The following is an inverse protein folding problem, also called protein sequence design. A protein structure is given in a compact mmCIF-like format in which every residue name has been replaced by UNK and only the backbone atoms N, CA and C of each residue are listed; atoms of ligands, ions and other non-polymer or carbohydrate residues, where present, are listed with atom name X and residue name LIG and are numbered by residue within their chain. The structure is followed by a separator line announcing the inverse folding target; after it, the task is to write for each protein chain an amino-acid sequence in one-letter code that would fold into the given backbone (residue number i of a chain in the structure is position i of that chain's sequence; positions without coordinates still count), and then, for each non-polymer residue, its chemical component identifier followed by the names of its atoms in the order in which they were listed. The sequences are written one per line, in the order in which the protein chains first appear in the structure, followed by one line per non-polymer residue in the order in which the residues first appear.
data_IF_106692058329
#
_entry.id   IF_106692058329
#
_cell.length_a   1.000
_cell.length_b   1.000
_cell.length_c   1.000
_cell.angle_alpha   90.00
_cell.angle_beta   90.00
_cell.angle_gamma   90.00
#
_symmetry.space_group_name_H-M   'P 1'
#
loop_
_entity.id
_entity.type
_entity.pdbx_description
1 polymer ?
#
# COMPACT_ATOMS: atom_id res chain seq x y z
N UNK A 1 -9.01 3.67 -15.57
CA UNK A 1 -7.47 4.22 -15.76
C UNK A 1 -6.78 3.46 -14.99
N UNK A 2 -5.72 2.60 -15.29
CA UNK A 2 -4.84 2.01 -14.43
C UNK A 2 -3.31 2.49 -14.69
N UNK A 3 -2.42 2.97 -13.77
CA UNK A 3 -1.13 3.38 -13.91
C UNK A 3 -0.52 2.15 -13.50
N UNK A 4 0.56 2.14 -14.33
CA UNK A 4 1.76 1.45 -14.16
C UNK A 4 3.17 1.43 -12.99
N UNK A 5 2.87 3.16 -12.51
CA UNK A 5 3.98 3.66 -11.30
C UNK A 5 3.93 2.93 -9.97
N UNK A 6 3.05 1.93 -9.96
CA UNK A 6 2.74 0.82 -8.76
C UNK A 6 3.42 -0.59 -8.47
N UNK A 7 2.25 -1.08 -8.42
CA UNK A 7 2.50 -2.24 -8.49
C UNK A 7 2.96 -3.10 -10.25
N UNK A 8 3.06 -2.52 -11.09
CA UNK A 8 3.58 -3.09 -12.17
C UNK A 8 5.36 -2.41 -12.09
N UNK A 9 5.98 -1.19 -11.19
CA UNK A 9 7.26 -0.93 -11.36
C UNK A 9 7.59 -0.15 -12.43
N UNK A 10 6.70 0.72 -13.27
CA UNK A 10 7.27 1.37 -14.69
C UNK A 10 6.49 2.28 -14.78
N UNK A 11 6.60 3.32 -15.91
CA UNK A 11 6.02 4.97 -15.92
C UNK A 11 4.71 4.53 -16.83
N UNK A 12 4.18 5.59 -16.63
CA UNK A 12 2.42 5.76 -17.37
C UNK A 12 1.50 5.02 -16.85
N UNK A 13 -0.18 5.37 -17.91
CA UNK A 13 -1.05 4.84 -17.43
C UNK A 13 -1.36 4.42 -18.76
N UNK A 14 -2.65 3.30 -18.41
CA UNK A 14 -3.60 2.83 -19.69
C UNK A 14 -5.19 3.03 -19.56
N UNK A 15 -5.80 3.13 -20.74
CA UNK A 15 -7.63 3.58 -20.12
C UNK A 15 -7.88 2.01 -21.40
N UNK A 16 -8.32 0.76 -20.65
CA UNK A 16 -8.87 -0.19 -21.57
C UNK A 16 -10.44 0.14 -21.82
N UNK A 17 -10.91 0.33 -23.47
CA UNK A 17 -12.33 0.52 -23.55
C UNK A 17 -12.61 0.01 -24.61
N UNK A 18 -14.16 0.19 -25.37
CA UNK A 18 -14.29 -0.48 -26.35
C UNK A 18 -13.84 0.58 -27.67
N UNK A 19 -13.83 -0.50 -28.68
CA UNK A 19 -13.07 0.45 -29.97
C UNK A 19 -13.54 1.81 -30.16
N UNK A 20 -14.94 2.10 -29.78
CA UNK A 20 -15.49 3.26 -30.39
C UNK A 20 -15.11 4.12 -29.28
N UNK A 21 -14.59 4.18 -27.91
CA UNK A 21 -14.01 5.06 -27.47
C UNK A 21 -12.60 5.19 -27.71
N UNK A 22 -12.39 4.07 -27.62
CA UNK A 22 -10.97 4.26 -28.12
C UNK A 22 -10.03 4.88 -29.10
N UNK A 23 -10.84 4.89 -30.28
CA UNK A 23 -10.84 5.71 -31.63
C UNK A 23 -11.60 7.54 -31.09
N UNK A 24 -12.37 7.45 -30.25
CA UNK A 24 -12.42 8.63 -30.02
C UNK A 24 -11.37 9.66 -29.56
N UNK A 25 -10.98 8.69 -28.35
CA UNK A 25 -10.00 9.34 -27.76
C UNK A 25 -8.82 9.43 -27.82
N UNK A 26 -8.45 8.70 -29.02
CA UNK A 26 -7.29 8.88 -30.11
C UNK A 26 -7.26 9.74 -30.79
N UNK A 27 -8.32 10.52 -31.47
CA UNK A 27 -8.72 11.38 -32.57
C UNK A 27 -9.14 12.75 -31.64
N UNK A 28 -9.34 12.67 -30.50
CA UNK A 28 -10.06 14.30 -29.66
C UNK A 28 -9.24 14.31 -28.43
N UNK A 29 -8.66 13.62 -27.71
CA UNK A 29 -7.56 13.71 -26.80
C UNK A 29 -6.16 14.69 -26.76
N UNK A 30 -6.22 16.03 -26.55
CA UNK A 30 -5.01 16.69 -26.75
C UNK A 30 -3.57 15.65 -26.18
N UNK A 31 -4.04 15.76 -24.59
CA UNK A 31 -2.56 15.30 -23.80
C UNK A 31 -2.32 13.89 -24.55
N UNK A 32 -2.70 13.10 -25.33
CA UNK A 32 -2.65 11.62 -26.05
C UNK A 32 -1.86 12.25 -27.56
N UNK A 33 -2.15 12.65 -28.35
CA UNK A 33 -2.12 13.23 -29.54
C UNK A 33 -0.82 14.77 -29.41
N UNK A 34 -0.65 15.29 -28.42
CA UNK A 34 0.46 16.34 -28.73
C UNK A 34 1.51 15.61 -27.17
N UNK A 35 1.60 14.68 -27.36
CA UNK A 35 2.53 14.38 -25.99
C UNK A 35 3.98 13.09 -26.88
N UNK A 36 4.85 12.89 -26.52
CA UNK A 36 5.53 11.93 -26.93
C UNK A 36 5.19 10.63 -26.07
N UNK A 37 5.48 9.63 -26.85
CA UNK A 37 5.08 7.65 -26.46
C UNK A 37 5.72 7.30 -25.64
N UNK A 38 5.58 6.49 -24.86
CA UNK A 38 6.45 5.68 -23.74
C UNK A 38 7.95 5.32 -24.54
N UNK A 39 9.18 5.17 -23.94
CA UNK A 39 10.21 4.81 -24.89
C UNK A 39 10.21 3.22 -24.43
N UNK A 40 10.87 3.11 -25.32
CA UNK A 40 10.99 1.03 -24.84
C UNK A 40 11.67 0.49 -24.11
N UNK A 41 12.47 0.80 -22.91
CA UNK A 41 12.47 0.29 -21.74
C UNK A 41 11.16 0.57 -20.75
N UNK A 42 10.59 1.48 -20.91
CA UNK A 42 9.25 1.61 -20.37
C UNK A 42 8.18 0.89 -20.45
N UNK A 43 7.75 0.31 -21.74
CA UNK A 43 7.38 -0.70 -22.57
C UNK A 43 7.68 -2.27 -21.98
N UNK A 44 9.24 -2.10 -22.50
CA UNK A 44 9.49 -3.55 -21.61
C UNK A 44 9.61 -3.82 -20.26
N UNK A 45 9.70 -3.21 -19.49
CA UNK A 45 9.61 -2.94 -17.86
C UNK A 45 7.73 -3.33 -17.77
N UNK A 46 7.10 -2.74 -18.34
CA UNK A 46 5.63 -2.96 -18.47
C UNK A 46 5.38 -4.53 -18.66
N UNK A 47 5.81 -4.71 -19.89
CA UNK A 47 5.62 -6.58 -20.28
C UNK A 47 6.13 -7.16 -19.48
N UNK A 48 7.12 -7.33 -18.68
CA UNK A 48 8.69 -8.38 -17.90
C UNK A 48 7.37 -8.13 -16.76
N UNK A 49 6.96 -6.97 -16.10
CA UNK A 49 6.24 -6.87 -15.14
C UNK A 49 4.46 -7.62 -15.00
N UNK A 50 3.71 -7.36 -16.56
CA UNK A 50 2.80 -8.51 -16.80
C UNK A 50 3.25 -9.86 -16.86
N UNK A 51 4.08 -10.15 -17.74
CA UNK A 51 4.30 -11.63 -17.89
C UNK A 51 4.85 -12.04 -16.65
N UNK A 52 5.16 -11.69 -15.55
CA UNK A 52 5.55 -12.19 -13.87
C UNK A 52 4.19 -11.96 -13.23
N UNK A 53 3.17 -11.00 -13.43
CA UNK A 53 1.86 -10.90 -12.30
C UNK A 53 1.20 -11.72 -13.19
N UNK A 54 0.77 -11.67 -14.84
CA UNK A 54 -0.25 -12.33 -15.62
C UNK A 54 -0.31 -13.56 -15.51
N UNK A 55 0.68 -14.32 -15.10
CA UNK A 55 0.88 -16.05 -15.77
C UNK A 55 0.03 -16.48 -14.34
N UNK A 56 -1.12 -16.85 -14.73
CA UNK A 56 -2.12 -17.47 -14.33
C UNK A 56 -2.35 -19.12 -13.71
N UNK A 57 -1.87 -19.57 -14.78
CA UNK A 57 -1.95 -21.11 -15.10
C UNK A 57 -0.46 -21.40 -15.58
N UNK A 58 -0.53 -22.64 -15.21
CA UNK A 58 0.90 -23.47 -15.82
C UNK A 58 0.45 -23.98 -17.19
N UNK A 59 0.99 -23.31 -18.49
CA UNK A 59 1.03 -24.25 -19.37
C UNK A 59 2.51 -23.26 -19.95
N UNK A 60 3.47 -24.56 -20.17
CA UNK A 60 4.19 -24.44 -20.70
C UNK A 60 4.24 -23.43 -22.23
N UNK A 61 4.10 -22.37 -22.62
CA UNK A 61 4.00 -22.10 -24.33
C UNK A 61 5.67 -22.43 -24.36
N UNK A 62 5.92 -22.86 -24.71
CA UNK A 62 6.57 -22.92 -26.08
C UNK A 62 6.49 -22.38 -27.41
N UNK A 63 7.03 -21.97 -28.46
CA UNK A 63 6.71 -20.96 -29.45
C UNK A 63 6.08 -19.27 -29.30
N UNK A 64 7.10 -18.31 -30.13
CA UNK A 64 7.53 -18.79 -30.77
C UNK A 64 9.02 -17.26 -30.83
N UNK A 65 10.12 -17.58 -30.92
CA UNK A 65 11.28 -16.67 -31.51
C UNK A 65 10.87 -15.99 -32.59
N UNK A 66 10.80 -14.51 -32.39
CA UNK A 66 11.01 -13.96 -33.66
C UNK A 66 11.48 -12.58 -32.98
N UNK A 67 12.79 -12.28 -32.77
CA UNK A 67 13.75 -10.97 -32.79
C UNK A 67 14.98 -11.41 -31.53
N UNK A 68 16.25 -11.38 -32.30
CA UNK A 68 17.17 -11.92 -31.07
C UNK A 68 17.78 -11.39 -30.32
N UNK A 69 17.29 -10.97 -29.45
CA UNK A 69 17.70 -10.44 -27.64
C UNK A 69 16.55 -10.49 -26.71
N UNK A 70 16.48 -11.61 -25.52
CA UNK A 70 16.79 -11.51 -24.31
C UNK A 70 16.57 -12.61 -23.49
N UNK A 71 17.24 -13.43 -22.84
CA UNK A 71 17.36 -14.45 -22.18
C UNK A 71 16.83 -13.30 -20.63
N UNK A 72 15.06 -13.76 -20.63
CA UNK A 72 14.74 -13.51 -19.14
C UNK A 72 14.75 -14.96 -18.59
N UNK A 73 15.40 -15.64 -16.85
CA UNK A 73 15.09 -16.78 -16.96
C UNK A 73 13.81 -16.89 -16.31
N UNK A 74 13.31 -18.21 -16.12
CA UNK A 74 12.15 -18.65 -16.73
C UNK A 74 11.81 -19.50 -15.10
N UNK A 75 11.98 -18.48 -14.04
CA UNK A 75 11.75 -19.14 -12.70
C UNK A 75 10.08 -18.59 -11.99
N UNK A 76 9.41 -17.91 -12.36
CA UNK A 76 8.29 -17.40 -11.94
C UNK A 76 7.14 -17.45 -11.29
N UNK A 77 7.16 -18.86 -10.81
CA UNK A 77 5.54 -19.44 -11.15
C UNK A 77 5.47 -19.32 -9.46
N UNK A 78 6.24 -20.11 -8.22
CA UNK A 78 6.34 -20.43 -7.38
C UNK A 78 6.06 -18.99 -6.59
N UNK A 79 6.79 -17.87 -7.17
CA UNK A 79 7.51 -16.73 -6.55
C UNK A 79 6.24 -15.96 -5.96
N UNK A 80 4.89 -15.58 -7.49
CA UNK A 80 3.89 -15.29 -6.97
C UNK A 80 2.71 -15.08 -6.10
N UNK A 81 2.32 -16.81 -6.16
CA UNK A 81 1.84 -17.58 -5.45
C UNK A 81 2.62 -16.64 -3.54
N UNK A 82 3.67 -17.07 -3.45
CA UNK A 82 4.21 -16.84 -2.02
C UNK A 82 4.50 -15.20 -2.31
N UNK A 83 4.64 -14.37 -2.94
CA UNK A 83 4.89 -12.49 -2.72
C UNK A 83 3.22 -12.57 -1.73
N UNK A 84 2.63 -12.87 -2.98
CA UNK A 84 0.75 -12.33 -2.77
C UNK A 84 0.39 -13.06 -1.02
N UNK A 85 0.72 -14.60 -0.82
CA UNK A 85 0.57 -14.75 0.22
C UNK A 85 1.32 -14.73 1.65
N UNK A 86 2.59 -13.88 1.22
CA UNK A 86 3.67 -13.09 2.18
C UNK A 86 2.91 -11.77 2.58
N UNK A 87 2.55 -11.24 1.83
CA UNK A 87 1.44 -9.81 2.00
C UNK A 87 0.51 -9.69 3.06
N UNK A 88 -0.43 -11.08 2.34
CA UNK A 88 -1.33 -11.18 3.09
C UNK A 88 -1.10 -11.38 4.56
N UNK A 89 0.12 -12.80 4.46
CA UNK A 89 -0.03 -12.51 6.15
C UNK A 89 0.30 -11.69 6.76
N UNK A 90 1.49 -10.89 6.09
CA UNK A 90 2.27 -9.48 7.10
C UNK A 90 1.27 -8.78 7.03
N UNK A 91 -0.22 -8.46 6.33
CA UNK A 91 -1.17 -7.95 6.84
C UNK A 91 -2.13 -8.30 7.51
N UNK A 92 -2.39 -9.53 7.78
CA UNK A 92 -2.88 -10.09 9.08
C UNK A 92 -2.07 -10.24 10.29
N UNK A 93 -0.90 -10.20 10.29
CA UNK A 93 -0.32 -10.51 11.52
C UNK A 93 0.24 -9.05 12.01
N UNK A 94 0.10 -7.84 11.26
CA UNK A 94 -0.29 -6.27 11.72
C UNK A 94 -1.56 -6.46 12.82
N UNK A 95 -2.53 -7.00 11.89
CA UNK A 95 -3.95 -6.78 12.36
C UNK A 95 -3.96 -7.48 13.87
N UNK A 96 -3.29 -8.57 13.89
CA UNK A 96 -3.74 -9.33 14.94
C UNK A 96 -2.55 -8.75 15.96
N UNK A 97 -1.68 -8.30 16.09
CA UNK A 97 -0.68 -7.72 16.82
C UNK A 97 -1.49 -6.47 17.49
N UNK A 98 -2.07 -5.78 16.43
CA UNK A 98 -2.94 -4.52 17.58
C UNK A 98 -3.84 -5.05 18.36
N UNK A 99 -4.97 -5.64 17.93
CA UNK A 99 -5.83 -6.51 18.33
C UNK A 99 -5.61 -7.23 19.27
N UNK A 100 -4.70 -7.93 19.55
CA UNK A 100 -4.19 -8.64 20.50
C UNK A 100 -3.42 -7.48 21.74
N UNK A 101 -2.94 -6.41 21.37
CA UNK A 101 -2.31 -6.21 22.47
C UNK A 101 -3.22 -5.59 23.64
N UNK A 102 -2.27 -5.65 24.60
CA UNK A 102 -2.59 -5.32 26.12
C UNK A 102 -3.61 -4.23 26.06
N UNK A 103 -3.14 -2.94 25.03
CA UNK A 103 -3.52 -1.73 25.89
C UNK A 103 -4.53 -1.21 24.92
N UNK A 104 -4.73 -1.95 23.93
CA UNK A 104 -5.69 -1.78 22.55
C UNK A 104 -7.16 -0.98 23.05
N UNK A 105 -7.69 -1.84 23.71
CA UNK A 105 -9.50 -1.36 24.36
C UNK A 105 -8.98 0.44 24.98
N UNK A 106 -7.97 0.33 25.54
CA UNK A 106 -7.44 2.00 26.15
C UNK A 106 -7.67 2.84 25.46
N UNK A 107 -6.34 2.68 24.48
CA UNK A 107 -6.30 3.23 23.06
C UNK A 107 -6.94 3.94 22.18
N UNK A 108 -8.00 2.40 21.95
CA UNK A 108 -9.35 2.73 21.15
C UNK A 108 -10.36 3.57 21.97
N UNK A 109 -10.43 3.64 22.94
CA UNK A 109 -11.64 4.53 23.52
C UNK A 109 -10.88 6.15 23.64
N UNK A 110 -9.42 6.46 23.99
CA UNK A 110 -8.93 7.36 23.99
C UNK A 110 -9.12 8.46 22.50
N UNK A 111 -9.45 8.12 21.48
CA UNK A 111 -9.18 8.51 20.29
C UNK A 111 -7.83 8.91 19.87
N UNK A 112 -7.00 8.75 20.48
CA UNK A 112 -5.45 9.06 19.80
C UNK A 112 -5.37 8.35 18.64
N UNK A 113 -5.34 6.60 18.82
CA UNK A 113 -5.04 6.07 17.65
C UNK A 113 -6.27 5.37 16.75
N UNK A 114 -6.52 5.18 15.86
CA UNK A 114 -7.40 4.46 15.33
C UNK A 114 -7.52 4.12 13.74
N UNK A 115 -8.01 2.78 14.14
CA UNK A 115 -7.61 1.39 12.70
C UNK A 115 -8.81 1.38 12.14
N UNK A 116 -8.92 2.28 10.66
CA UNK A 116 -10.46 2.24 10.53
C UNK A 116 -10.63 0.58 9.56
N UNK A 117 -9.60 -0.06 9.15
CA UNK A 117 -8.99 -1.14 8.43
C UNK A 117 -9.09 -2.61 9.49
N UNK A 118 -9.46 -2.25 11.10
CA UNK A 118 -9.56 -3.42 11.85
C UNK A 118 -10.84 -3.45 12.71
N UNK A 119 -11.75 -2.02 12.62
CA UNK A 119 -13.08 -1.65 13.08
C UNK A 119 -14.49 -1.91 11.81
N UNK A 120 -13.47 -2.61 10.58
CA UNK A 120 -14.66 -2.66 9.88
C UNK A 120 -15.40 -3.84 9.48
N UNK A 121 -14.39 -4.97 10.24
CA UNK A 121 -14.49 -6.03 9.46
C UNK A 121 -15.26 -7.46 10.50
N UNK A 122 -16.56 -7.43 10.09
CA UNK A 122 -17.22 -8.39 10.83
C UNK A 122 -17.80 -9.88 9.59
N UNK A 123 -17.30 -9.56 8.32
CA UNK A 123 -18.19 -10.13 6.73
C UNK A 123 -17.02 -9.79 6.04
N UNK A 124 -16.20 -9.47 5.22
CA UNK A 124 -15.07 -9.58 4.28
C UNK A 124 -13.80 -9.45 4.44
N UNK A 125 -12.66 -10.33 4.15
CA UNK A 125 -10.89 -10.51 4.44
C UNK A 125 -10.81 -9.25 3.52
N UNK A 126 -10.66 -8.13 3.52
CA UNK A 126 -10.31 -7.21 2.59
C UNK A 126 -9.17 -6.76 3.10
N UNK A 127 -8.04 -7.59 2.72
CA UNK A 127 -6.44 -7.28 3.07
C UNK A 127 -5.88 -6.31 1.83
N UNK A 128 -6.01 -4.97 2.27
CA UNK A 128 -5.85 -4.38 1.76
C UNK A 128 -4.34 -3.73 2.29
N UNK A 129 -3.13 -3.30 1.36
CA UNK A 129 -1.37 -3.46 1.90
C UNK A 129 -1.61 -1.81 2.70
N UNK A 130 -2.33 -0.68 2.31
CA UNK A 130 -2.44 0.09 2.62
C UNK A 130 -3.57 0.72 3.86
N UNK A 131 -2.84 0.59 4.65
CA UNK A 131 -3.50 0.50 6.52
C UNK A 131 -3.38 2.28 7.11
N UNK A 132 -4.19 2.91 7.24
CA UNK A 132 -4.79 4.14 7.14
C UNK A 132 -4.15 3.92 8.78
N UNK A 133 -3.72 4.87 9.60
CA UNK A 133 -3.56 5.01 10.89
C UNK A 133 -4.13 6.51 10.88
N UNK A 134 -5.14 6.22 11.70
CA UNK A 134 -5.87 7.99 12.44
C UNK A 134 -5.46 7.89 13.61
N UNK A 135 -4.92 9.57 13.73
CA UNK A 135 -4.71 10.07 14.81
C UNK A 135 -5.91 11.32 15.45
N UNK A 136 -5.62 11.80 16.42
CA UNK A 136 -5.96 13.09 16.65
C UNK A 136 -5.75 14.37 16.24
N UNK A 137 -6.49 15.34 15.89
CA UNK A 137 -6.09 16.61 15.33
C UNK A 137 -4.60 17.01 15.38
N UNK A 138 -3.70 17.15 14.54
CA UNK A 138 -2.21 17.72 14.79
C UNK A 138 -1.45 16.55 15.35
N UNK A 139 -1.45 15.47 15.64
CA UNK A 139 -1.10 14.37 15.97
C UNK A 139 -0.03 13.67 14.96
N UNK A 140 -0.51 13.46 14.00
CA UNK A 140 0.08 12.78 12.89
C UNK A 140 1.12 12.96 12.47
N UNK A 141 1.53 13.96 12.57
CA UNK A 141 3.09 14.67 12.28
C UNK A 141 4.10 13.96 13.26
N UNK A 142 2.99 14.02 14.78
CA UNK A 142 4.26 13.64 15.71
C UNK A 142 4.44 12.36 15.86
N UNK A 143 3.74 11.57 15.30
CA UNK A 143 3.39 10.27 15.29
C UNK A 143 4.28 9.65 14.30
N UNK A 144 4.37 10.32 12.80
CA UNK A 144 5.48 9.92 11.67
C UNK A 144 6.82 10.33 12.43
N UNK A 145 7.13 11.49 13.23
CA UNK A 145 8.22 12.39 13.77
C UNK A 145 9.11 10.79 14.50
N UNK A 146 8.05 10.31 15.50
CA UNK A 146 8.63 8.94 16.31
C UNK A 146 8.57 8.06 15.89
N UNK A 147 7.58 7.50 14.79
CA UNK A 147 7.92 6.39 13.69
C UNK A 147 9.55 6.53 12.92
N UNK A 148 9.80 7.40 12.37
CA UNK A 148 11.02 8.18 11.54
C UNK A 148 12.13 7.90 13.02
N UNK A 149 12.22 8.60 14.04
CA UNK A 149 13.47 8.25 15.24
C UNK A 149 13.65 6.64 15.31
N UNK A 150 12.78 5.81 14.81
CA UNK A 150 12.61 4.18 15.18
C UNK A 150 13.18 3.70 13.35
N UNK A 151 13.35 4.37 12.65
CA UNK A 151 14.20 4.44 11.58
C UNK A 151 12.91 3.50 10.38
N UNK A 152 11.58 3.86 10.89
CA UNK A 152 10.16 3.54 10.18
C UNK A 152 9.74 4.68 9.25
N UNK A 153 9.79 4.32 7.76
CA UNK A 153 9.39 5.47 7.11
C UNK A 153 7.59 5.42 6.46
N UNK A 154 7.16 6.43 6.86
CA UNK A 154 5.68 6.49 6.98
C UNK A 154 5.56 7.69 6.33
N UNK A 155 4.36 8.04 5.80
CA UNK A 155 3.80 9.45 5.03
C UNK A 155 2.83 10.15 5.81
N UNK A 156 2.14 10.99 6.47
CA UNK A 156 1.29 11.47 6.91
C UNK A 156 0.46 11.62 5.29
N UNK A 157 -0.90 12.10 5.46
CA UNK A 157 -1.88 12.13 4.80
C UNK A 157 -2.83 13.29 4.97
N UNK A 158 -2.67 14.52 4.19
CA UNK A 158 -3.37 15.67 4.81
C UNK A 158 -4.74 16.31 3.83
N UNK A 159 -5.13 17.26 4.38
CA UNK A 159 -5.85 18.35 3.19
C UNK A 159 -5.01 18.88 2.17
N UNK A 160 -5.34 19.05 0.79
CA UNK A 160 -6.43 18.43 0.19
C UNK A 160 -6.39 17.24 -0.22
N UNK A 161 -5.66 16.24 0.15
CA UNK A 161 -5.88 14.95 -0.57
C UNK A 161 -6.69 14.07 0.29
N UNK A 162 -6.52 14.34 1.51
CA UNK A 162 -8.03 13.84 2.16
C UNK A 162 -8.84 15.26 2.95
N UNK A 163 -10.30 14.40 2.90
CA UNK A 163 -11.04 15.52 4.10
C UNK A 163 -10.36 16.58 5.49
N UNK A 164 -10.40 17.49 5.77
CA UNK A 164 -9.64 17.75 7.43
C UNK A 164 -9.84 17.03 8.24
N UNK A 165 -10.80 16.60 8.46
CA UNK A 165 -11.06 15.59 9.82
C UNK A 165 -10.77 14.01 9.55
N UNK A 166 -10.31 13.81 8.34
CA UNK A 166 -9.54 12.29 8.28
C UNK A 166 -7.94 12.20 7.71
N UNK A 167 -7.33 13.30 8.46
CA UNK A 167 -5.56 13.26 8.36
C UNK A 167 -5.56 12.02 8.93
N UNK A 168 -4.01 10.97 8.12
CA UNK A 168 -3.76 10.08 8.69
C UNK A 168 -2.39 9.92 8.42
N UNK A 169 -1.93 9.01 8.87
CA UNK A 169 -0.60 8.38 8.80
C UNK A 169 -0.81 7.05 7.65
N UNK A 170 -0.38 6.97 6.76
CA UNK A 170 -0.56 5.44 5.33
C UNK A 170 1.02 4.17 6.06
N UNK A 171 0.00 4.01 6.17
CA UNK A 171 1.27 2.23 6.53
C UNK A 171 1.40 1.80 4.88
N UNK A 172 2.34 1.30 4.55
CA UNK A 172 2.26 0.80 3.38
C UNK A 172 2.96 -0.67 3.33
N UNK A 173 2.51 -1.85 3.70
CA UNK A 173 3.05 -3.36 3.75
C UNK A 173 3.06 -3.71 2.48
N UNK A 174 4.61 -4.76 2.35
CA UNK A 174 4.64 -5.36 1.31
C UNK A 174 4.77 -6.45 1.95
N UNK A 175 5.31 -7.94 0.62
CA UNK A 175 5.86 -8.79 0.78
C UNK A 175 6.95 -9.23 1.19
N UNK A 176 8.00 -8.16 1.21
CA UNK A 176 9.15 -8.58 2.29
C UNK A 176 9.56 -7.99 3.14
N UNK A 177 8.51 -6.74 3.79
CA UNK A 177 8.52 -6.57 5.47
C UNK A 177 8.80 -7.99 6.52
N UNK A 178 9.69 -8.01 6.63
CA UNK A 178 10.21 -9.10 8.08
C UNK A 178 8.89 -9.23 9.30
N UNK A 179 8.78 -10.36 9.83
CA UNK A 179 7.67 -10.23 10.62
C UNK A 179 8.29 -9.64 11.71
N UNK A 180 9.74 -9.28 12.34
CA UNK A 180 10.13 -8.51 13.07
C UNK A 180 10.03 -7.09 13.34
N UNK A 181 10.00 -6.74 11.57
CA UNK A 181 9.79 -5.10 11.47
C UNK A 181 8.42 -4.51 11.72
N UNK A 182 7.93 -5.79 11.84
CA UNK A 182 6.28 -5.78 11.73
C UNK A 182 6.06 -5.81 13.07
N UNK A 183 6.40 -6.33 14.02
CA UNK A 183 6.48 -6.52 15.25
C UNK A 183 7.17 -5.24 16.02
N UNK A 184 8.07 -4.95 15.90
CA UNK A 184 8.84 -3.07 16.14
C UNK A 184 7.96 -2.03 15.36
N UNK A 185 7.40 -2.18 14.63
CA UNK A 185 6.65 -1.02 14.71
C UNK A 185 5.16 -1.23 15.14
N UNK A 186 4.54 -2.25 15.27
CA UNK A 186 3.29 -2.22 16.39
C UNK A 186 3.96 -1.64 17.76
N UNK A 187 5.09 -2.02 18.19
CA UNK A 187 5.65 -1.91 19.48
C UNK A 187 5.79 -0.37 19.74
N UNK A 188 6.43 0.50 18.38
CA UNK A 188 6.67 1.93 18.82
C UNK A 188 5.29 2.32 18.78
N UNK A 189 4.49 2.22 17.81
CA UNK A 189 3.13 2.58 17.46
C UNK A 189 2.13 2.14 18.68
N UNK A 190 2.29 1.37 19.33
CA UNK A 190 1.77 0.98 20.71
C UNK A 190 1.79 1.95 22.05
N UNK A 191 3.06 1.85 21.88
CA UNK A 191 3.70 2.40 23.25
C UNK A 191 3.41 4.54 23.28
N UNK A 192 3.77 5.00 21.62
CA UNK A 192 3.64 5.93 21.60
C UNK A 192 2.02 6.65 21.63
N UNK A 193 1.05 5.40 21.10
CA UNK A 193 -0.35 5.66 21.97
C UNK A 193 -0.63 5.40 23.21
N UNK A 194 -0.20 4.94 24.20
CA UNK A 194 -0.07 5.19 25.47
C UNK A 194 0.44 5.87 26.01
N UNK A 195 1.78 6.80 25.85
CA UNK A 195 2.37 8.06 25.88
C UNK A 195 1.27 9.14 26.06
N UNK A 196 0.40 8.86 25.01
CA UNK A 196 -0.78 10.08 24.56
C UNK A 196 -1.42 9.93 25.53
N UNK A 197 -2.05 8.42 25.29
CA UNK A 197 -3.56 8.14 26.60
C UNK A 197 -2.89 9.13 27.52
N UNK A 198 -1.96 8.99 28.37
CA UNK A 198 -1.16 9.24 29.74
C UNK A 198 -1.18 11.04 29.91
N UNK A 199 -0.51 11.55 28.71
CA UNK A 199 -0.66 12.96 29.21
C UNK A 199 -1.83 13.16 28.73
N UNK A 200 -2.93 12.89 27.72
CA UNK A 200 -4.36 13.60 27.92
C UNK A 200 -4.90 13.69 29.32
N UNK A 201 -4.57 12.27 30.46
CA UNK A 201 -5.67 12.11 31.09
C UNK A 201 -4.80 12.90 32.25
N UNK A 202 -4.11 13.50 32.49
CA UNK A 202 -3.44 14.14 33.07
C UNK A 202 -3.60 15.43 33.15
N UNK A 203 -3.68 16.09 31.88
CA UNK A 203 -4.68 16.96 31.38
C UNK A 203 -5.74 17.17 32.48
N UNK A 204 -6.75 16.46 31.88
CA UNK A 204 -8.11 16.16 32.36
C UNK A 204 -8.46 16.11 34.05
N UNK A 205 -7.27 16.23 34.60
CA UNK A 205 -7.53 15.69 36.53
C UNK A 205 -6.81 17.26 36.72
N UNK A 206 -6.21 17.94 36.08
CA UNK A 206 -5.97 19.44 36.51
C UNK A 206 -6.98 20.27 36.28
N UNK A 207 -8.41 20.19 35.97
CA UNK A 207 -9.38 21.12 36.33
C UNK A 207 -10.32 20.76 36.72
#
# INVERSE_FOLDING_TARGET
MQSFGKGPGALGGVVMRDPLIKKYMANSVRGLMYSNGPSFPTIAAIKASFSTLSSADGKQVRTVATEPFHYIPRRNRVYRKQRRQRLRTNIKLFHRLILMHPMQQTISNSSVLKFPSIEHDKNEEISVAIIPIMSEQGQCHKLQQRLQEYRFRTHVVLYPAVSKEEKRVRLMLHADNKPDEIRGFVHVLMNWGWERVQVGAKLGSRL
#
